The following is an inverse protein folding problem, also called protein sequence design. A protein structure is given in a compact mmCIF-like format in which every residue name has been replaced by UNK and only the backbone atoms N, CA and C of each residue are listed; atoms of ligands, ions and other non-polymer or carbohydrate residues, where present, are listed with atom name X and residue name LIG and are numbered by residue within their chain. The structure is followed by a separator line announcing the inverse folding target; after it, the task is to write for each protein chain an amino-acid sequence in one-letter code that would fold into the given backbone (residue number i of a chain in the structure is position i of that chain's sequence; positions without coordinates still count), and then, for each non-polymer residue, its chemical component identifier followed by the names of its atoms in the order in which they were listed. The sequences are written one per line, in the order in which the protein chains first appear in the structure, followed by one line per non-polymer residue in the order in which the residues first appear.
data_IF_073160412714
#
_entry.id   IF_073160412714
#
_cell.length_a   1.000
_cell.length_b   1.000
_cell.length_c   1.000
_cell.angle_alpha   90.00
_cell.angle_beta   90.00
_cell.angle_gamma   90.00
#
_symmetry.space_group_name_H-M   'P 1'
#
loop_
_entity.id
_entity.type
_entity.pdbx_description
1 polymer ?
#
# COMPACT_ATOMS: atom_id res chain seq x y z
N UNK A 1 -11.51 16.15 -2.67
CA UNK A 1 -10.01 15.94 -2.55
C UNK A 1 -9.91 15.43 -1.13
N UNK A 2 -9.05 14.03 -0.95
CA UNK A 2 -8.64 13.70 0.66
C UNK A 2 -7.90 13.85 0.52
N UNK A 3 -7.52 14.41 2.14
CA UNK A 3 -6.13 14.95 3.06
C UNK A 3 -5.87 13.85 4.52
N UNK A 4 -4.75 13.23 3.96
CA UNK A 4 -4.43 12.42 5.37
C UNK A 4 -4.15 13.49 6.13
N UNK A 5 -4.47 13.78 7.06
CA UNK A 5 -4.08 14.65 8.77
C UNK A 5 -3.73 13.88 9.09
N UNK A 6 -2.55 13.41 9.62
CA UNK A 6 -1.99 12.42 10.59
C UNK A 6 -1.66 13.34 12.11
N UNK A 7 -2.06 14.82 11.71
CA UNK A 7 -1.29 15.29 13.20
C UNK A 7 -2.38 15.14 14.09
N UNK A 8 -1.62 14.67 15.20
CA UNK A 8 -2.86 14.43 16.25
C UNK A 8 -3.24 15.92 16.90
N UNK A 9 -4.62 16.31 16.93
CA UNK A 9 -5.27 17.57 17.43
C UNK A 9 -6.35 16.78 17.91
N UNK A 10 -7.44 16.75 18.88
CA UNK A 10 -8.67 16.53 18.81
C UNK A 10 -8.94 14.88 19.99
N UNK A 11 -9.66 15.46 21.06
CA UNK A 11 -10.04 14.19 22.04
C UNK A 11 -11.14 13.69 21.16
N UNK A 12 -11.67 13.77 19.73
CA UNK A 12 -12.37 12.65 19.04
C UNK A 12 -12.04 11.72 18.65
N UNK A 13 -10.30 12.18 18.13
CA UNK A 13 -9.18 10.92 17.49
C UNK A 13 -9.45 9.47 18.20
N UNK A 14 -9.03 9.55 19.71
CA UNK A 14 -8.83 8.85 20.33
C UNK A 14 -10.20 6.97 19.97
N UNK A 15 -11.03 7.37 20.09
CA UNK A 15 -11.67 6.01 19.60
C UNK A 15 -12.01 5.59 18.34
N UNK A 16 -11.65 6.59 17.30
CA UNK A 16 -11.85 5.98 15.68
C UNK A 16 -10.37 5.24 15.59
N UNK A 17 -9.68 5.70 16.16
CA UNK A 17 -8.12 5.23 16.08
C UNK A 17 -7.91 3.51 16.69
N UNK A 18 -8.67 3.45 18.08
CA UNK A 18 -9.00 2.18 18.48
C UNK A 18 -9.45 1.02 17.98
N UNK A 19 -10.84 2.03 16.94
CA UNK A 19 -11.51 0.90 16.53
C UNK A 19 -10.57 -0.10 14.73
N UNK A 20 -9.66 1.15 14.25
CA UNK A 20 -9.35 0.96 13.23
C UNK A 20 -7.73 0.46 13.46
N UNK A 21 -7.28 0.69 14.92
CA UNK A 21 -5.83 -0.22 15.37
C UNK A 21 -5.48 -1.70 14.47
N UNK A 22 -6.72 -2.03 14.74
CA UNK A 22 -6.34 -3.67 14.41
C UNK A 22 -6.40 -4.10 12.80
N UNK A 23 -6.15 -3.22 12.31
CA UNK A 23 -6.23 -3.48 10.42
C UNK A 23 -5.13 -3.73 9.85
N UNK A 24 -4.70 -4.84 9.53
CA UNK A 24 -3.62 -5.27 9.04
C UNK A 24 -3.16 -4.98 7.17
N UNK A 25 -2.46 -3.99 6.73
CA UNK A 25 -2.16 -3.58 5.77
C UNK A 25 -0.79 -4.01 5.37
N UNK A 26 -1.22 -4.76 4.18
CA UNK A 26 0.07 -4.98 2.88
C UNK A 26 0.37 -4.04 2.11
N UNK A 27 1.42 -3.63 1.87
CA UNK A 27 2.29 -2.80 0.76
C UNK A 27 3.32 -3.50 -0.17
N UNK A 28 2.76 -3.94 -1.15
CA UNK A 28 3.15 -4.25 -2.28
C UNK A 28 3.96 -3.54 -3.10
N UNK A 29 5.44 -3.61 -3.34
CA UNK A 29 6.62 -3.09 -4.08
C UNK A 29 6.99 -1.86 -3.29
N UNK A 30 7.92 -2.24 -2.79
CA UNK A 30 8.57 -1.14 -1.81
C UNK A 30 9.52 -0.37 -2.43
N UNK A 31 9.16 0.02 -3.73
CA UNK A 31 10.10 1.15 -4.20
C UNK A 31 9.39 2.89 -4.01
N UNK A 32 9.70 3.43 -4.71
CA UNK A 32 9.49 4.83 -4.30
C UNK A 32 8.27 5.13 -3.59
N UNK A 33 7.28 4.72 -4.46
CA UNK A 33 5.76 4.96 -3.65
C UNK A 33 5.11 4.18 -2.58
N UNK A 34 5.76 3.34 -2.82
CA UNK A 34 5.44 2.16 -1.77
C UNK A 34 6.36 2.31 -0.09
N UNK A 35 7.44 2.92 -0.20
CA UNK A 35 8.01 3.36 0.83
C UNK A 35 7.49 4.61 1.49
N UNK A 36 6.86 5.25 1.23
CA UNK A 36 6.05 6.56 1.37
C UNK A 36 4.77 6.13 1.69
N UNK A 37 3.79 5.32 1.47
CA UNK A 37 2.46 5.02 1.89
C UNK A 37 3.03 3.82 3.33
N UNK A 38 4.47 2.90 3.17
CA UNK A 38 4.45 2.19 4.39
C UNK A 38 4.96 3.50 5.29
N UNK A 39 5.85 4.12 5.11
CA UNK A 39 6.36 5.55 6.17
C UNK A 39 5.33 5.98 6.79
N UNK A 40 4.12 6.39 6.36
CA UNK A 40 3.08 7.34 6.60
C UNK A 40 1.59 6.78 7.58
N UNK A 41 1.87 5.18 6.86
CA UNK A 41 0.94 4.38 7.25
C UNK A 41 0.90 3.57 8.80
N UNK A 42 2.73 2.86 8.87
CA UNK A 42 3.22 2.04 9.92
C UNK A 42 2.73 2.55 11.31
N UNK A 43 2.78 4.05 11.50
CA UNK A 43 2.49 4.56 13.32
C UNK A 43 0.84 4.57 13.48
N UNK A 44 -0.02 4.27 12.52
CA UNK A 44 -0.91 4.37 12.64
C UNK A 44 -2.10 2.71 12.60
N UNK A 45 -1.24 1.64 11.98
CA UNK A 45 -2.17 0.33 11.53
C UNK A 45 -0.94 -0.21 11.46
N UNK A 46 -1.22 -2.24 11.50
CA UNK A 46 -0.44 -2.57 11.85
C UNK A 46 0.31 -3.43 10.00
N UNK A 47 1.36 -2.62 9.73
CA UNK A 47 1.88 -2.00 8.41
C UNK A 47 2.40 -3.35 7.94
N UNK A 48 3.00 -3.86 7.15
CA UNK A 48 4.06 -4.77 6.46
C UNK A 48 4.46 -4.56 5.10
N UNK A 49 6.00 -4.34 4.88
CA UNK A 49 6.18 -3.89 3.53
C UNK A 49 6.60 -5.17 3.24
N UNK A 50 5.78 -5.61 1.58
CA UNK A 50 6.39 -6.79 1.11
C UNK A 50 6.93 -6.36 -0.01
N UNK A 51 8.15 -7.10 -0.28
CA UNK A 51 9.15 -6.94 -1.62
C UNK A 51 9.71 -8.02 -2.06
N UNK A 52 10.67 -8.15 -3.08
CA UNK A 52 11.87 -9.10 -3.70
C UNK A 52 12.67 -8.53 -2.29
N UNK A 53 13.55 -10.17 -2.75
CA UNK A 53 14.76 -9.65 -1.79
C UNK A 53 15.70 -8.25 -1.71
N UNK A 54 15.39 -7.94 -3.10
CA UNK A 54 17.17 -7.42 -3.55
C UNK A 54 16.60 -5.93 -2.41
N UNK A 55 15.03 -5.60 -2.73
CA UNK A 55 15.01 -4.16 -2.29
C UNK A 55 14.93 -4.35 -0.16
N UNK A 56 14.54 -5.82 -0.02
CA UNK A 56 14.20 -5.71 1.20
C UNK A 56 15.61 -5.57 2.31
N UNK A 57 16.59 -6.17 1.17
CA UNK A 57 17.99 -6.14 1.53
C UNK A 57 18.72 -4.67 1.94
N UNK A 58 18.33 -3.98 0.80
CA UNK A 58 18.96 -2.51 0.94
C UNK A 58 18.54 -1.89 1.62
N UNK A 59 16.91 -2.17 2.22
CA UNK A 59 16.35 -1.77 3.56
C UNK A 59 17.01 -1.74 4.93
N UNK A 60 17.29 -3.22 5.26
CA UNK A 60 17.52 -4.25 5.79
C UNK A 60 19.28 -2.99 6.37
N UNK A 61 20.02 -3.10 5.15
CA UNK A 61 20.97 -2.90 5.27
C UNK A 61 21.54 -1.03 5.18
N UNK A 62 20.01 -0.40 5.38
CA UNK A 62 19.85 0.57 5.88
C UNK A 62 20.00 2.12 5.01
N UNK A 63 20.17 1.38 3.24
CA UNK A 63 20.70 2.24 2.25
C UNK A 63 19.34 2.80 1.98
N UNK A 64 18.18 2.69 1.75
CA UNK A 64 16.53 3.26 2.03
C UNK A 64 16.47 4.75 2.47
N UNK A 65 16.53 5.73 2.54
CA UNK A 65 16.11 7.00 3.18
C UNK A 65 14.86 7.56 2.75
N UNK A 66 14.40 8.40 3.99
CA UNK A 66 13.03 9.12 3.59
C UNK A 66 13.24 10.58 3.93
N UNK A 67 13.06 11.51 3.09
CA UNK A 67 12.78 12.77 3.21
C UNK A 67 11.61 13.27 3.09
N UNK A 68 11.24 13.81 4.18
CA UNK A 68 9.89 14.41 4.51
C UNK A 68 9.76 15.50 5.63
N UNK A 69 9.28 17.00 5.33
CA UNK A 69 9.26 17.97 5.87
C UNK A 69 10.60 18.48 6.56
N UNK A 70 11.53 18.34 6.09
CA UNK A 70 13.54 18.73 6.20
C UNK A 70 13.99 17.84 6.52
N UNK A 71 13.30 16.75 7.43
CA UNK A 71 13.97 15.90 8.10
C UNK A 71 14.02 14.13 6.94
N UNK A 72 15.11 14.18 7.32
CA UNK A 72 15.90 12.48 6.59
C UNK A 72 15.60 11.53 7.95
N UNK A 73 15.29 10.30 7.55
CA UNK A 73 15.46 9.36 8.22
C UNK A 73 15.61 8.05 7.17
N UNK A 74 16.39 6.80 7.98
CA UNK A 74 16.42 5.34 7.86
C UNK A 74 15.11 4.44 7.67
N UNK A 75 14.85 4.31 6.69
CA UNK A 75 13.30 3.45 6.65
C UNK A 75 13.61 2.21 7.49
N UNK A 76 12.88 2.24 8.53
CA UNK A 76 12.73 1.08 9.22
C UNK A 76 10.83 0.63 9.24
N UNK A 77 11.01 -0.58 9.99
CA UNK A 77 9.84 -1.02 10.54
C UNK A 77 9.61 -2.80 10.34
N UNK A 78 8.56 -3.40 9.65
CA UNK A 78 8.44 -4.88 9.53
C UNK A 78 8.14 -5.24 7.93
N UNK A 79 9.19 -6.28 7.59
CA UNK A 79 9.37 -6.25 6.17
C UNK A 79 8.97 -7.80 6.24
N UNK A 80 8.58 -8.08 4.60
CA UNK A 80 8.13 -9.30 4.48
C UNK A 80 8.80 -9.83 2.82
N UNK A 81 9.58 -10.76 2.51
CA UNK A 81 9.60 -11.14 1.43
C UNK A 81 8.74 -11.73 0.56
N UNK A 82 8.00 -11.22 -0.69
CA UNK A 82 7.71 -11.61 -2.00
C UNK A 82 7.18 -13.63 -1.67
N UNK A 83 8.07 -14.13 -1.68
CA UNK A 83 8.72 -15.64 -1.76
C UNK A 83 7.58 -16.26 -0.37
N UNK A 84 8.00 -15.24 0.74
CA UNK A 84 7.34 -16.01 2.17
C UNK A 84 5.73 -15.70 2.26
N UNK A 85 5.12 -15.00 1.19
CA UNK A 85 3.99 -14.32 1.51
C UNK A 85 3.21 -15.62 2.34
N UNK A 86 2.45 -15.39 3.42
CA UNK A 86 1.62 -15.93 4.12
C UNK A 86 0.49 -15.67 5.07
N UNK A 87 0.16 -14.33 5.03
CA UNK A 87 -0.37 -13.42 6.09
C UNK A 87 -1.94 -13.19 5.46
N UNK A 88 -2.96 -12.78 6.24
CA UNK A 88 -4.01 -12.66 6.14
C UNK A 88 -3.78 -10.96 6.22
N UNK A 89 -4.78 -10.16 5.13
CA UNK A 89 -4.80 -8.32 5.50
C UNK A 89 -6.02 -8.09 5.17
N UNK A 90 -6.44 -6.74 5.44
CA UNK A 90 -7.63 -6.28 5.27
C UNK A 90 -7.29 -5.48 4.25
N UNK A 91 -5.98 -5.44 3.83
CA UNK A 91 -6.25 -3.85 2.88
C UNK A 91 -4.34 -4.78 2.24
N UNK A 92 -4.70 -4.41 0.78
CA UNK A 92 -3.14 -4.80 -0.08
C UNK A 92 -3.07 -4.06 -0.58
N UNK A 93 -2.15 -2.79 -0.82
CA UNK A 93 -1.65 -1.59 -1.52
C UNK A 93 -0.55 -1.91 -2.84
N UNK A 94 -1.15 -2.19 -3.92
CA UNK A 94 -0.24 -2.38 -4.98
C UNK A 94 0.81 -1.17 -5.40
N UNK A 95 1.97 -0.87 -5.47
CA UNK A 95 2.62 -0.28 -5.41
C UNK A 95 3.88 -0.24 -6.36
N UNK A 96 4.09 -1.70 -6.78
CA UNK A 96 4.58 -1.97 -8.17
C UNK A 96 4.64 -1.01 -9.73
N UNK A 97 5.58 -1.23 -10.80
CA UNK A 97 5.53 -0.43 -11.66
C UNK A 97 4.16 -1.67 -12.40
N UNK A 98 3.49 -0.90 -13.69
CA UNK A 98 2.61 -1.19 -14.63
C UNK A 98 3.40 -2.12 -15.46
N UNK A 99 3.23 -3.20 -15.79
CA UNK A 99 1.55 -3.80 -15.89
C UNK A 99 1.45 -4.33 -14.23
N UNK A 100 0.55 -4.30 -13.85
CA UNK A 100 0.27 -4.81 -12.22
C UNK A 100 -0.16 -6.39 -12.22
N UNK A 101 -0.92 -6.54 -12.95
CA UNK A 101 -1.24 -7.95 -13.03
C UNK A 101 -0.50 -9.28 -12.94
N UNK A 102 0.67 -9.14 -13.12
CA UNK A 102 1.52 -10.18 -12.69
C UNK A 102 1.72 -10.14 -11.18
N UNK A 103 1.53 -9.00 -10.17
CA UNK A 103 1.84 -8.74 -9.34
C UNK A 103 0.42 -9.50 -8.66
N UNK A 104 -0.76 -8.93 -9.39
CA UNK A 104 -2.36 -9.16 -8.89
C UNK A 104 -2.19 -11.14 -8.70
N UNK A 105 -1.92 -11.79 -10.01
CA UNK A 105 -1.73 -13.30 -9.75
C UNK A 105 -0.96 -13.67 -9.24
N UNK A 106 0.22 -13.24 -8.76
CA UNK A 106 1.22 -13.84 -8.01
C UNK A 106 0.68 -13.80 -6.43
N UNK A 107 0.07 -12.99 -5.70
CA UNK A 107 -0.45 -12.77 -4.48
C UNK A 107 -2.27 -13.43 -4.40
N UNK A 108 -3.14 -12.86 -5.32
CA UNK A 108 -3.73 -14.00 -5.27
C UNK A 108 -4.01 -15.53 -5.42
N UNK A 109 -3.37 -15.64 -6.24
CA UNK A 109 -3.12 -17.23 -6.31
C UNK A 109 -2.74 -17.76 -5.09
N UNK A 110 -2.10 -17.46 -4.25
CA UNK A 110 -1.61 -17.55 -2.95
C UNK A 110 -2.41 -17.85 -1.72
N UNK A 111 -2.87 -16.33 -2.03
CA UNK A 111 -4.46 -16.11 -1.24
C UNK A 111 -5.42 -17.54 -0.89
N UNK A 112 -5.77 -17.58 -2.38
CA UNK A 112 -6.71 -18.78 -2.52
C UNK A 112 -6.43 -20.28 -2.41
N UNK A 113 -4.91 -20.21 -2.70
CA UNK A 113 -4.11 -21.57 -2.50
C UNK A 113 -4.31 -21.88 -0.90
N UNK A 114 -3.95 -20.86 -0.21
CA UNK A 114 -3.47 -20.60 0.89
C UNK A 114 -4.94 -20.55 2.29
N UNK A 115 -6.41 -20.41 1.53
CA UNK A 115 -7.06 -20.19 2.31
C UNK A 115 -7.29 -19.12 2.91
N UNK A 116 -6.24 -17.86 2.71
CA UNK A 116 -6.15 -16.58 3.19
C UNK A 116 -7.72 -15.53 3.05
N UNK A 117 -7.91 -15.00 3.93
CA UNK A 117 -8.91 -13.53 3.83
C UNK A 117 -8.58 -13.33 2.96
N UNK A 118 -9.81 -12.73 1.71
CA UNK A 118 -9.59 -12.05 0.46
C UNK A 118 -9.62 -10.72 1.06
N UNK A 119 -8.57 -9.88 0.84
CA UNK A 119 -8.29 -8.54 1.01
C UNK A 119 -8.88 -7.03 0.21
N UNK A 120 -9.24 -6.08 0.34
CA UNK A 120 -9.42 -5.25 -0.29
C UNK A 120 -8.44 -4.68 -1.34
N UNK A 121 -7.92 -3.86 -1.96
CA UNK A 121 -7.41 -3.96 -3.11
C UNK A 121 -7.12 -2.22 -3.42
N UNK A 122 -6.11 -1.54 -3.03
CA UNK A 122 -5.45 -0.14 -3.36
C UNK A 122 -4.20 -0.03 -4.42
N UNK A 123 -4.74 0.24 -5.79
CA UNK A 123 -4.05 0.28 -6.61
C UNK A 123 -3.37 1.84 -6.89
N UNK A 124 -2.30 1.84 -6.45
CA UNK A 124 -1.22 3.43 -6.23
C UNK A 124 -0.40 3.79 -7.99
N UNK A 125 -1.22 3.13 -9.47
CA UNK A 125 -1.05 3.33 -10.38
C UNK A 125 -1.81 4.73 -11.20
N UNK A 126 -1.33 5.23 -12.27
CA UNK A 126 -1.37 6.16 -13.08
C UNK A 126 -2.03 5.57 -14.27
N UNK A 127 -3.11 5.45 -14.80
CA UNK A 127 -4.08 4.91 -15.70
C UNK A 127 -5.39 4.07 -15.19
N UNK A 128 -5.77 4.20 -16.53
CA UNK A 128 -7.15 3.03 -16.20
C UNK A 128 -7.05 1.50 -16.43
N UNK A 129 -6.17 1.37 -17.23
CA UNK A 129 -5.76 0.23 -17.84
C UNK A 129 -5.47 -1.10 -16.65
N UNK A 130 -4.78 -0.38 -15.20
CA UNK A 130 -4.11 -1.19 -14.12
C UNK A 130 -5.36 -1.63 -13.60
N UNK A 131 -6.66 -0.89 -13.88
CA UNK A 131 -8.32 -1.14 -12.75
C UNK A 131 -8.18 -2.22 -12.84
N UNK A 132 -8.79 -2.23 -14.73
CA UNK A 132 -8.91 -3.37 -15.69
C UNK A 132 -8.69 -4.47 -16.09
N UNK A 133 -7.20 -4.44 -15.91
CA UNK A 133 -6.21 -5.79 -15.82
C UNK A 133 -6.10 -6.50 -14.46
N UNK A 134 -6.08 -5.28 -12.92
CA UNK A 134 -6.92 -5.90 -12.24
C UNK A 134 -8.22 -7.21 -12.10
N UNK A 135 -9.06 -5.93 -12.62
CA UNK A 135 -10.54 -7.23 -12.16
C UNK A 135 -10.32 -8.45 -13.28
N UNK A 136 -9.74 -8.12 -14.31
CA UNK A 136 -9.37 -9.43 -15.09
C UNK A 136 -9.06 -10.74 -14.62
N UNK A 137 -7.57 -10.55 -14.01
CA UNK A 137 -7.10 -11.39 -13.26
C UNK A 137 -8.07 -11.70 -11.76
N UNK A 138 -8.56 -10.93 -11.03
CA UNK A 138 -9.20 -11.31 -10.61
C UNK A 138 -10.27 -12.71 -10.72
N UNK A 139 -11.05 -12.03 -11.80
CA UNK A 139 -12.30 -12.65 -12.70
C UNK A 139 -11.79 -14.17 -12.81
N UNK A 140 -10.17 -14.40 -13.48
CA UNK A 140 -9.37 -15.78 -13.78
C UNK A 140 -9.75 -16.13 -12.97
N UNK A 141 -9.00 -16.34 -11.76
CA UNK A 141 -8.60 -16.70 -10.41
C UNK A 141 -10.37 -17.05 -9.43
N UNK A 142 -10.53 -16.11 -9.28
CA UNK A 142 -11.78 -16.50 -8.27
C UNK A 142 -13.87 -16.39 -9.45
N UNK A 143 -13.58 -16.29 -10.43
CA UNK A 143 -14.69 -16.63 -10.77
C UNK A 143 -15.69 -15.34 -10.49
N UNK A 144 -16.69 -15.56 -10.79
CA UNK A 144 -17.94 -14.66 -10.02
C UNK A 144 -17.40 -13.68 -8.63
N UNK A 145 -16.87 -14.95 -7.65
CA UNK A 145 -16.75 -14.37 -6.52
C UNK A 145 -15.49 -12.90 -6.54
N UNK A 146 -15.26 -12.62 -7.72
CA UNK A 146 -14.49 -11.68 -8.28
C UNK A 146 -15.05 -10.56 -7.90
N UNK A 147 -16.26 -10.28 -8.49
CA UNK A 147 -17.51 -9.32 -7.74
C UNK A 147 -17.39 -8.68 -6.16
N UNK A 148 -17.05 -9.58 -5.67
CA UNK A 148 -17.04 -8.97 -4.18
C UNK A 148 -15.64 -8.74 -3.89
N UNK A 149 -14.85 -8.85 -4.30
CA UNK A 149 -13.37 -8.24 -3.82
C UNK A 149 -13.31 -6.62 -4.28
N UNK A 150 -13.36 -5.97 -3.26
CA UNK A 150 -13.12 -3.93 -3.33
C UNK A 150 -11.77 -3.88 -4.13
N UNK A 151 -12.16 -2.91 -4.93
CA UNK A 151 -10.53 -2.86 -5.82
C UNK A 151 -10.83 -1.25 -5.91
N UNK A 152 -9.97 -0.58 -5.04
CA UNK A 152 -9.57 0.79 -5.00
C UNK A 152 -8.43 0.94 -6.13
N UNK A 153 -8.84 2.49 -6.75
CA UNK A 153 -7.66 3.46 -7.74
C UNK A 153 -7.41 4.48 -7.13
N UNK A 154 -6.18 4.44 -6.37
CA UNK A 154 -5.60 5.75 -5.21
C UNK A 154 -4.72 6.46 -7.12
N UNK A 155 -4.65 8.09 -6.81
CA UNK A 155 -3.91 8.75 -7.38
C UNK A 155 -3.86 9.98 -6.60
N UNK A 156 -1.93 9.86 -7.11
CA UNK A 156 -1.63 10.67 -6.20
C UNK A 156 -1.02 11.85 -6.41
N UNK A 157 -1.24 13.10 -5.91
CA UNK A 157 -1.35 14.87 -6.44
C UNK A 157 -0.01 15.26 -5.95
N UNK A 158 0.60 14.80 -5.06
CA UNK A 158 2.07 15.36 -4.91
C UNK A 158 3.15 14.33 -5.48
N UNK A 159 4.20 14.66 -5.73
CA UNK A 159 5.59 13.51 -6.63
C UNK A 159 6.02 13.39 -5.49
N UNK A 160 6.00 11.74 -5.44
CA UNK A 160 7.65 11.51 -4.41
C UNK A 160 8.69 11.00 -5.54
N UNK A 161 9.98 11.93 -4.98
CA UNK A 161 10.98 11.62 -6.04
C UNK A 161 12.10 10.28 -5.11
N UNK A 162 12.86 10.04 -6.27
CA UNK A 162 13.85 9.10 -5.81
C UNK A 162 14.93 9.49 -6.76
N UNK A 163 16.23 9.49 -5.88
CA UNK A 163 17.78 10.30 -5.82
C UNK A 163 18.22 8.95 -5.45
N UNK A 164 19.22 8.75 -5.96
CA UNK A 164 20.53 7.48 -5.33
C UNK A 164 21.47 8.44 -5.61
N UNK A 165 22.27 8.38 -4.55
CA UNK A 165 23.65 9.29 -4.20
C UNK A 165 24.18 8.34 -2.82
N UNK A 166 25.74 7.91 -3.56
CA UNK A 166 26.93 7.21 -2.56
C UNK A 166 26.22 6.15 -2.06
N UNK A 167 25.48 5.05 -3.14
CA UNK A 167 24.61 3.73 -2.81
C UNK A 167 23.51 4.17 -1.95
N UNK A 168 23.03 5.40 -1.73
CA UNK A 168 21.96 5.49 -0.96
C UNK A 168 21.02 5.79 -1.91
N UNK A 169 19.49 5.64 -1.54
CA UNK A 169 18.55 5.33 -2.29
C UNK A 169 17.56 6.50 -1.05
N UNK A 170 17.65 7.97 -2.33
CA UNK A 170 16.21 9.08 -0.95
C UNK A 170 15.21 8.84 -1.88
N UNK A 171 14.07 8.76 -0.84
CA UNK A 171 12.80 9.01 -1.20
C UNK A 171 12.38 10.28 -0.56
N UNK A 172 11.75 11.18 -1.61
CA UNK A 172 11.52 12.40 -0.87
C UNK A 172 9.99 12.19 -1.49
N UNK A 173 9.19 13.23 -0.22
CA UNK A 173 7.89 13.67 -0.65
C UNK A 173 7.49 15.02 0.21
N UNK A 174 6.50 15.67 -0.12
CA UNK A 174 5.96 16.87 1.02
C UNK A 174 4.48 15.88 1.74
N UNK A 175 3.99 17.08 2.93
CA UNK A 175 2.86 16.86 3.69
C UNK A 175 1.99 17.94 3.68
N UNK A 176 1.05 17.65 3.28
CA UNK A 176 0.34 16.19 3.92
C UNK A 176 0.22 15.77 2.03
N UNK A 177 0.50 14.33 2.35
CA UNK A 177 0.20 13.28 1.18
C UNK A 177 -1.37 14.43 0.29
N UNK A 178 -1.50 14.47 -1.09
CA UNK A 178 -2.77 14.94 -0.99
C UNK A 178 -2.93 13.71 -2.26
N UNK A 179 -4.18 13.26 -2.12
CA UNK A 179 -4.59 11.74 -3.07
C UNK A 179 -6.16 12.03 -3.46
N UNK A 180 -6.51 11.06 -4.70
CA UNK A 180 -7.50 10.81 -4.51
C UNK A 180 -7.84 9.45 -4.59
N UNK A 181 -8.89 8.94 -4.00
CA UNK A 181 -9.39 7.43 -4.03
C UNK A 181 -10.96 7.10 -4.46
N UNK A 182 -10.52 6.05 -5.54
CA UNK A 182 -11.86 6.60 -6.17
C UNK A 182 -12.31 4.68 -6.05
N UNK A 183 -13.65 3.87 -5.69
CA UNK A 183 -13.86 2.39 -5.87
C UNK A 183 -13.93 2.22 -7.07
N UNK A 184 -12.83 1.42 -7.73
CA UNK A 184 -13.28 1.08 -8.97
C UNK A 184 -14.63 -0.28 -9.72
N UNK A 185 -14.58 -1.11 -8.63
CA UNK A 185 -15.15 -2.24 -8.08
C UNK A 185 -15.71 -3.04 -7.07
N UNK A 186 -16.48 -3.90 -6.59
CA UNK A 186 -16.60 -4.47 -5.47
C UNK A 186 -17.82 -3.76 -4.79
N UNK A 187 -18.19 -4.54 -3.36
CA UNK A 187 -19.15 -3.82 -3.04
C UNK A 187 -18.31 -2.64 -2.10
N UNK A 188 -19.37 -1.56 -1.92
CA UNK A 188 -19.04 0.09 -1.53
C UNK A 188 -18.71 -0.51 -0.05
N UNK A 189 -16.91 0.04 0.32
CA UNK A 189 -16.25 0.40 1.36
C UNK A 189 -16.31 1.83 1.68
N UNK A 190 -16.98 2.39 2.82
CA UNK A 190 -16.49 3.87 3.29
C UNK A 190 -14.83 4.28 3.65
N UNK A 191 -14.20 4.58 2.24
CA UNK A 191 -12.85 4.22 2.78
C UNK A 191 -12.43 5.61 3.82
N UNK A 192 -13.25 7.05 3.70
CA UNK A 192 -13.36 7.63 4.31
C UNK A 192 -13.23 8.01 5.98
N UNK A 193 -14.04 6.94 6.68
CA UNK A 193 -14.15 6.26 7.81
C UNK A 193 -12.75 5.82 8.13
N UNK A 194 -12.23 5.46 7.46
CA UNK A 194 -10.61 4.49 7.75
C UNK A 194 -9.32 5.66 7.68
N UNK A 195 -9.29 6.74 6.80
CA UNK A 195 -8.28 7.40 6.71
C UNK A 195 -8.39 8.42 6.86
N UNK A 196 -9.63 8.99 7.07
CA UNK A 196 -9.97 10.49 8.09
C UNK A 196 -9.36 10.80 9.46
#
# INVERSE_FOLDING_TARGET
MFRINLSKEGRESSEKTRKYSSLKIGIVGMGRTGSMFFQELKDSFEVLGISKKEDIELIKKGKIWIKKNGKIEVLKGNFLLDKDFNHSFDFLFFTVKNPVGPAISFYFRRIKEKKLKIPAIFLSQNGIEAGEEAISILKEIFGEKAKEIPVFRISLFNPVEKEIENEKILISYSLPIKMAISQISGPRVNVSEIFD
#
